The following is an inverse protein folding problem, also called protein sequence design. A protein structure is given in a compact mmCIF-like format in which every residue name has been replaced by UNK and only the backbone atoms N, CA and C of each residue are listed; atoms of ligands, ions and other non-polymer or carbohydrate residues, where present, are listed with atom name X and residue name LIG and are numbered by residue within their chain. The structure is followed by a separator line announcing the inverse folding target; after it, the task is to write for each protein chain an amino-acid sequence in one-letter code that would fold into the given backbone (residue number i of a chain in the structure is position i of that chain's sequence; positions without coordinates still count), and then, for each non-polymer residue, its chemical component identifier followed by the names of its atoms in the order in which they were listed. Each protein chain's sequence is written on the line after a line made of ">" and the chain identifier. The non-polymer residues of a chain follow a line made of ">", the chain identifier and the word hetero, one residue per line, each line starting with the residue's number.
data_IF_422692383963
#
_entry.id   IF_422692383963
#
_cell.length_a   1.000
_cell.length_b   1.000
_cell.length_c   1.000
_cell.angle_alpha   90.00
_cell.angle_beta   90.00
_cell.angle_gamma   90.00
#
_symmetry.space_group_name_H-M   'P 1'
#
loop_
_entity.id
_entity.type
_entity.pdbx_description
1 polymer ?
#
# COMPACT_ATOMS: atom_id res chain seq x y z
N UNK A 1 45.58 16.73 36.34
CA UNK A 1 44.46 15.98 36.20
C UNK A 1 43.32 17.36 35.44
N UNK A 2 43.54 18.18 35.35
CA UNK A 2 42.31 19.78 34.26
C UNK A 2 42.22 19.21 32.82
N UNK A 3 43.39 19.02 32.26
CA UNK A 3 43.69 18.65 30.50
C UNK A 3 43.05 17.54 30.17
N UNK A 4 42.84 16.31 31.40
CA UNK A 4 42.04 15.31 30.90
C UNK A 4 40.98 15.43 30.65
N UNK A 5 40.57 16.02 31.97
CA UNK A 5 38.46 16.07 32.13
C UNK A 5 38.01 17.74 30.58
N UNK A 6 38.92 18.35 30.26
CA UNK A 6 38.81 18.94 29.22
C UNK A 6 38.45 18.57 27.62
N UNK A 7 39.19 17.34 27.72
CA UNK A 7 39.36 16.27 26.58
C UNK A 7 38.07 15.69 26.31
N UNK A 8 37.56 14.76 27.61
CA UNK A 8 36.58 14.13 28.06
C UNK A 8 34.87 15.05 27.24
N UNK A 9 34.98 16.07 27.82
CA UNK A 9 33.81 17.14 27.64
C UNK A 9 34.20 17.48 26.02
N UNK A 10 34.69 17.86 25.93
CA UNK A 10 34.81 17.83 24.21
C UNK A 10 34.57 17.06 23.16
N UNK A 11 34.42 15.33 23.22
CA UNK A 11 34.26 14.29 22.89
C UNK A 11 32.65 14.23 23.25
N UNK A 12 32.49 14.33 24.45
CA UNK A 12 30.81 14.54 24.62
C UNK A 12 29.97 15.42 24.17
N UNK A 13 30.85 16.70 23.71
CA UNK A 13 30.24 17.77 23.23
C UNK A 13 30.29 17.79 22.05
N UNK A 14 31.17 17.09 21.53
CA UNK A 14 31.32 16.63 19.65
C UNK A 14 30.30 15.41 19.19
N UNK A 15 29.85 14.65 20.07
CA UNK A 15 29.00 13.07 19.94
C UNK A 15 27.62 14.06 19.91
N UNK A 16 27.11 14.65 20.72
CA UNK A 16 25.75 15.03 20.73
C UNK A 16 25.41 16.11 19.11
N UNK A 17 26.80 16.68 19.47
CA UNK A 17 25.98 17.08 17.57
C UNK A 17 25.86 16.95 16.51
N UNK A 18 26.32 15.02 16.48
CA UNK A 18 25.90 13.91 15.54
C UNK A 18 24.70 13.72 15.68
N UNK A 19 23.87 13.74 16.84
CA UNK A 19 22.91 13.60 16.60
C UNK A 19 21.60 13.90 16.10
N UNK A 20 21.57 15.31 16.21
CA UNK A 20 20.71 16.42 15.18
C UNK A 20 20.51 16.52 13.74
N UNK A 21 21.22 15.31 13.02
CA UNK A 21 21.13 15.67 11.54
C UNK A 21 21.05 14.14 10.84
N UNK A 22 20.16 13.40 10.27
CA UNK A 22 18.84 12.85 9.72
C UNK A 22 18.02 13.10 9.38
N UNK A 23 17.49 14.37 8.91
CA UNK A 23 16.57 14.45 7.65
C UNK A 23 17.00 14.06 7.04
N UNK A 24 16.40 12.45 6.53
CA UNK A 24 16.68 12.00 5.15
C UNK A 24 16.32 13.21 3.86
N UNK A 25 17.19 13.72 3.40
CA UNK A 25 16.71 14.67 1.84
C UNK A 25 15.24 14.20 1.19
N UNK A 26 13.95 14.37 1.23
CA UNK A 26 12.59 13.86 0.56
C UNK A 26 11.83 13.69 1.46
N UNK A 27 12.31 13.38 2.91
CA UNK A 27 11.01 13.28 3.83
C UNK A 27 10.97 14.51 4.65
N UNK A 28 11.71 15.31 4.80
CA UNK A 28 11.56 16.50 5.56
C UNK A 28 9.61 16.80 5.36
N UNK A 29 8.87 16.28 6.43
CA UNK A 29 7.79 17.19 6.29
C UNK A 29 7.76 18.44 6.16
N UNK A 30 7.59 19.01 5.52
CA UNK A 30 7.86 20.63 4.78
C UNK A 30 6.43 20.63 5.60
N UNK A 31 5.96 20.93 6.79
CA UNK A 31 4.84 21.26 7.25
C UNK A 31 4.67 22.71 7.22
N UNK A 32 4.82 23.30 5.90
CA UNK A 32 3.91 24.30 6.03
C UNK A 32 2.53 24.29 6.28
N UNK A 33 1.73 24.95 6.98
CA UNK A 33 0.95 24.74 7.36
C UNK A 33 -0.75 24.72 6.47
N UNK A 34 0.15 25.43 5.39
CA UNK A 34 -0.61 25.76 3.83
C UNK A 34 -0.60 24.91 2.70
N UNK A 35 -0.05 23.12 3.24
CA UNK A 35 0.06 22.46 2.20
C UNK A 35 -0.07 20.95 2.88
N UNK A 36 -1.35 20.78 1.68
CA UNK A 36 -2.07 18.99 2.31
C UNK A 36 -1.16 18.07 1.61
N UNK A 37 -0.33 17.11 1.87
CA UNK A 37 0.50 16.13 1.36
C UNK A 37 -0.70 14.91 1.17
N UNK A 38 -0.18 14.42 -0.20
CA UNK A 38 -1.83 13.27 -0.30
C UNK A 38 -0.55 12.19 -0.92
N UNK A 39 -0.54 11.31 -0.63
CA UNK A 39 -0.35 9.68 -0.76
C UNK A 39 -0.83 9.24 -2.41
N UNK A 40 0.01 8.95 -3.38
CA UNK A 40 0.00 8.49 -4.38
C UNK A 40 0.65 6.80 -4.70
N UNK A 41 0.36 6.28 -5.51
CA UNK A 41 0.86 4.87 -5.79
C UNK A 41 1.71 4.49 -6.73
N UNK A 42 2.14 3.83 -7.10
CA UNK A 42 3.05 3.14 -8.21
C UNK A 42 1.92 2.74 -9.97
N UNK A 43 0.79 2.35 -9.35
CA UNK A 43 -0.41 2.61 -10.69
C UNK A 43 -0.62 3.38 -11.35
N UNK A 44 -0.62 3.52 -12.39
CA UNK A 44 -1.72 4.79 -13.06
C UNK A 44 -3.09 4.98 -12.25
N UNK A 45 -3.76 4.53 -12.01
CA UNK A 45 -5.33 4.50 -11.42
C UNK A 45 -5.07 5.33 -9.83
N UNK A 46 -3.53 4.86 -9.26
CA UNK A 46 -3.66 5.62 -7.88
C UNK A 46 -2.98 7.11 -8.16
N UNK A 47 -2.08 6.99 -9.20
CA UNK A 47 -1.57 8.45 -9.39
C UNK A 47 -2.63 9.37 -10.12
N UNK A 48 -3.58 8.65 -11.12
CA UNK A 48 -4.68 9.90 -11.79
C UNK A 48 -5.38 10.12 -10.26
N UNK A 49 -5.79 9.36 -9.12
CA UNK A 49 -6.62 9.16 -8.06
C UNK A 49 -5.95 10.53 -7.45
N UNK A 50 -4.61 10.40 -7.05
CA UNK A 50 -3.81 11.29 -6.63
C UNK A 50 -4.24 12.87 -6.56
N UNK A 51 -3.83 12.64 -7.97
CA UNK A 51 -3.96 14.17 -8.90
C UNK A 51 -5.73 14.91 -9.09
N UNK A 52 -6.54 14.02 -8.89
CA UNK A 52 -7.94 14.64 -9.03
C UNK A 52 -8.08 14.74 -7.59
N UNK A 53 -7.55 14.06 -6.57
CA UNK A 53 -7.81 14.05 -4.91
C UNK A 53 -6.94 16.20 -4.76
N UNK A 54 -5.66 16.04 -5.18
CA UNK A 54 -5.13 17.29 -4.83
C UNK A 54 -5.94 18.47 -5.76
N UNK A 55 -6.13 18.70 -6.91
CA UNK A 55 -7.10 19.37 -7.53
C UNK A 55 -8.33 20.03 -6.97
N UNK A 56 -9.06 18.90 -6.30
CA UNK A 56 -10.09 18.99 -5.59
C UNK A 56 -9.83 19.87 -4.33
N UNK A 57 -8.61 19.96 -3.55
CA UNK A 57 -8.48 20.26 -2.63
C UNK A 57 -8.00 21.58 -2.72
N UNK A 58 -7.19 22.23 -3.84
CA UNK A 58 -6.59 23.44 -4.15
C UNK A 58 -8.06 23.88 -5.02
N UNK A 59 -8.60 23.40 -5.42
CA UNK A 59 -10.34 24.09 -6.04
C UNK A 59 -11.40 24.64 -5.00
N UNK A 60 -11.39 24.06 -4.02
CA UNK A 60 -12.51 24.15 -2.65
C UNK A 60 -11.73 24.68 -1.60
N UNK A 61 -10.38 24.71 -1.39
CA UNK A 61 -9.44 25.54 -0.27
C UNK A 61 -8.51 26.44 -0.64
N UNK A 62 -8.16 27.19 0.06
CA UNK A 62 -6.74 27.88 0.40
C UNK A 62 -5.85 27.22 0.52
N UNK A 63 -5.70 26.01 0.20
CA UNK A 63 -4.33 24.58 0.74
C UNK A 63 -3.73 24.70 -0.62
N UNK A 64 -2.75 24.49 -0.75
CA UNK A 64 -1.34 23.89 -1.35
C UNK A 64 -1.79 22.57 -1.72
N UNK A 65 -1.45 21.61 -2.39
CA UNK A 65 -1.53 19.92 -2.29
C UNK A 65 0.20 19.90 -2.71
N UNK A 66 0.60 18.55 -2.15
CA UNK A 66 1.96 17.81 -2.75
C UNK A 66 1.78 16.56 -2.57
N UNK A 67 1.20 15.77 -4.12
CA UNK A 67 1.33 14.42 -3.89
C UNK A 67 2.73 13.23 -3.95
N UNK A 68 2.80 12.50 -2.84
CA UNK A 68 3.84 11.96 -2.79
C UNK A 68 3.57 10.47 -3.63
N UNK A 69 4.05 10.51 -5.15
CA UNK A 69 4.29 9.16 -5.75
C UNK A 69 5.10 7.82 -5.16
N UNK A 70 4.64 7.07 -5.67
CA UNK A 70 5.71 6.23 -5.61
C UNK A 70 5.45 5.21 -4.48
N UNK A 71 4.34 5.35 -3.92
CA UNK A 71 4.37 4.45 -2.17
C UNK A 71 4.05 2.73 -2.97
N UNK A 72 5.01 2.17 -2.70
CA UNK A 72 4.72 0.80 -3.66
C UNK A 72 3.67 -0.36 -3.17
N UNK A 73 3.20 0.04 -1.98
CA UNK A 73 2.60 -0.43 -0.90
C UNK A 73 1.39 -0.08 0.32
N UNK A 74 0.99 -1.09 0.16
CA UNK A 74 -0.64 -0.46 1.43
C UNK A 74 0.35 -0.52 2.76
N UNK A 75 1.00 -0.95 2.80
CA UNK A 75 1.94 -0.94 4.38
C UNK A 75 2.55 0.45 4.34
N UNK A 76 3.58 0.56 3.32
CA UNK A 76 4.23 1.94 3.10
C UNK A 76 3.19 3.23 3.18
N UNK A 77 2.43 3.33 2.34
CA UNK A 77 1.36 4.30 2.37
C UNK A 77 0.71 4.28 3.61
N UNK A 78 0.34 3.91 4.10
CA UNK A 78 -0.48 3.69 5.89
C UNK A 78 0.87 3.91 6.70
N UNK A 79 1.88 3.81 6.63
CA UNK A 79 3.21 4.55 7.49
C UNK A 79 3.22 6.05 6.98
N UNK A 80 3.39 6.18 6.43
CA UNK A 80 3.54 8.06 5.71
C UNK A 80 2.21 8.17 6.57
N UNK A 81 0.76 7.80 6.50
CA UNK A 81 -0.20 8.64 7.28
C UNK A 81 0.21 8.30 9.29
N UNK A 82 0.28 7.52 9.07
CA UNK A 82 0.50 7.32 10.68
C UNK A 82 1.62 8.11 10.94
N UNK A 83 3.01 8.53 10.26
CA UNK A 83 4.27 9.31 10.70
C UNK A 83 3.86 11.04 10.61
N UNK A 84 2.37 11.37 9.28
CA UNK A 84 1.99 12.77 9.68
C UNK A 84 3.21 13.35 8.14
N UNK A 85 3.30 12.40 7.65
CA UNK A 85 3.72 12.41 5.75
C UNK A 85 2.87 12.64 4.99
N UNK A 86 1.83 12.02 5.20
CA UNK A 86 0.91 12.61 4.59
C UNK A 86 -0.28 12.79 5.49
N UNK A 87 -1.27 13.31 4.57
CA UNK A 87 -2.41 13.75 5.66
C UNK A 87 -3.77 12.95 4.48
N UNK A 88 -4.16 13.04 3.56
CA UNK A 88 -4.46 12.38 2.33
C UNK A 88 -4.13 10.98 2.14
N UNK A 89 -4.61 10.02 1.50
CA UNK A 89 -4.24 8.85 1.01
C UNK A 89 -5.33 8.82 -0.19
N UNK A 90 -5.18 8.81 -1.38
CA UNK A 90 -6.16 8.76 -2.62
C UNK A 90 -6.25 7.64 -2.86
N UNK A 91 -6.01 6.38 -3.01
CA UNK A 91 -6.36 5.18 -3.31
C UNK A 91 -6.15 4.35 -2.38
N UNK A 92 -6.76 3.63 -1.59
CA UNK A 92 -6.97 2.90 -0.88
C UNK A 92 -7.95 1.43 -1.02
N UNK A 93 -7.86 -0.14 -1.22
CA UNK A 93 -9.13 -0.60 -1.06
C UNK A 93 -9.09 -1.72 0.12
N UNK A 94 -10.60 -1.40 0.52
CA UNK A 94 -11.29 -1.95 1.92
C UNK A 94 -10.82 -3.44 1.85
N UNK A 95 -11.13 -4.63 0.72
CA UNK A 95 -10.02 -5.82 0.95
C UNK A 95 -8.76 -6.14 1.44
N UNK A 96 -7.87 -5.30 0.85
CA UNK A 96 -6.61 -5.17 1.27
C UNK A 96 -6.36 -4.72 2.74
N UNK A 97 -6.89 -3.63 3.10
CA UNK A 97 -6.87 -2.96 4.22
C UNK A 97 -7.18 -3.76 5.32
N UNK A 98 -8.53 -4.38 5.17
CA UNK A 98 -8.79 -5.22 6.20
C UNK A 98 -8.14 -6.49 6.47
N UNK A 99 -6.97 -7.30 5.26
CA UNK A 99 -6.38 -8.18 6.10
C UNK A 99 -4.78 -7.88 6.14
N UNK A 100 -4.26 -6.97 5.21
CA UNK A 100 -2.96 -6.26 5.16
C UNK A 100 -2.74 -4.76 6.58
N UNK A 101 -3.39 -3.85 6.32
CA UNK A 101 -3.55 -3.25 7.85
C UNK A 101 -3.68 -3.12 8.88
N UNK A 102 -5.39 -3.83 8.63
CA UNK A 102 -5.99 -4.26 10.11
C UNK A 102 -5.54 -5.72 10.52
N UNK A 103 -4.87 -6.66 9.87
CA UNK A 103 -4.73 -7.70 10.27
C UNK A 103 -6.02 -8.77 10.43
N UNK A 104 -7.05 -8.86 9.72
CA UNK A 104 -8.37 -9.11 9.85
C UNK A 104 -8.32 -10.23 9.02
N UNK A 105 -8.99 -11.13 9.41
CA UNK A 105 -9.71 -11.86 7.95
C UNK A 105 -10.73 -11.24 7.05
N UNK A 106 -10.21 -11.79 5.49
CA UNK A 106 -11.24 -11.54 4.48
C UNK A 106 -12.32 -11.49 4.49
N UNK A 107 -13.00 -9.82 4.10
CA UNK A 107 -13.95 -10.09 4.31
C UNK A 107 -14.57 -9.65 2.93
N UNK A 108 -15.39 -10.47 1.84
CA UNK A 108 -15.82 -10.98 0.41
C UNK A 108 -16.90 -9.65 0.16
N UNK A 109 -17.92 -9.58 1.47
CA UNK A 109 -18.80 -8.27 1.43
C UNK A 109 -18.56 -7.04 1.22
N UNK A 110 -18.47 -6.22 0.14
CA UNK A 110 -18.01 -5.00 0.25
C UNK A 110 -18.33 -4.21 1.21
N UNK A 111 -19.40 -4.34 1.36
CA UNK A 111 -20.29 -3.61 1.89
C UNK A 111 -19.48 -3.54 3.53
N UNK A 112 -19.45 -4.83 4.00
CA UNK A 112 -19.14 -5.56 5.36
C UNK A 112 -18.01 -4.54 5.75
N UNK A 113 -16.81 -5.31 4.17
CA UNK A 113 -15.41 -4.54 4.44
C UNK A 113 -15.43 -3.07 4.75
N UNK A 114 -16.05 -2.40 3.83
CA UNK A 114 -15.86 -0.45 3.59
C UNK A 114 -16.44 -0.51 5.06
N UNK A 115 -17.64 -0.94 5.91
CA UNK A 115 -18.10 -0.58 7.00
C UNK A 115 -17.26 -0.96 8.33
N UNK A 116 -16.47 -2.32 8.41
CA UNK A 116 -14.92 -2.57 8.65
C UNK A 116 -13.71 -1.72 8.82
N UNK A 117 -13.39 -1.36 7.73
CA UNK A 117 -12.50 -0.24 7.62
C UNK A 117 -12.75 1.07 8.14
N UNK A 118 -13.87 1.40 7.57
CA UNK A 118 -14.35 2.65 8.42
C UNK A 118 -14.22 2.89 9.86
N UNK A 119 -15.00 1.83 10.26
CA UNK A 119 -14.94 1.36 12.25
C UNK A 119 -13.58 1.57 12.87
N UNK A 120 -12.54 0.48 12.00
CA UNK A 120 -11.59 0.04 12.61
C UNK A 120 -10.82 1.37 12.61
N UNK A 121 -10.32 2.08 11.25
CA UNK A 121 -9.76 3.01 11.05
C UNK A 121 -9.43 4.30 12.07
N UNK A 122 -10.77 4.24 12.78
CA UNK A 122 -11.15 5.41 13.14
C UNK A 122 -11.34 5.35 14.56
N UNK A 123 -11.50 3.96 15.26
CA UNK A 123 -11.01 3.13 16.18
C UNK A 123 -9.39 3.50 16.75
N UNK A 124 -8.60 2.90 15.82
CA UNK A 124 -7.16 2.94 15.83
C UNK A 124 -6.27 3.91 15.74
N UNK A 125 -6.54 4.73 14.32
CA UNK A 125 -6.02 5.35 13.84
C UNK A 125 -6.22 6.57 14.13
N UNK A 126 -7.79 6.98 14.38
CA UNK A 126 -8.06 8.29 13.96
C UNK A 126 -8.36 8.92 12.75
N UNK A 127 -8.53 8.23 11.90
CA UNK A 127 -8.42 8.12 9.89
C UNK A 127 -9.86 8.22 9.69
N UNK A 128 -10.08 8.95 8.73
CA UNK A 128 -11.81 8.45 8.73
C UNK A 128 -12.21 8.06 6.74
N UNK A 129 -12.61 7.02 6.94
CA UNK A 129 -12.59 6.12 5.49
C UNK A 129 -14.01 7.02 4.78
N UNK A 130 -13.83 7.73 3.52
CA UNK A 130 -14.98 7.97 2.92
C UNK A 130 -15.39 7.29 1.85
N UNK A 131 -16.57 7.15 1.10
CA UNK A 131 -17.23 6.70 0.25
C UNK A 131 -16.49 6.30 -0.37
N UNK A 132 -16.85 5.14 -1.63
CA UNK A 132 -16.25 4.53 -2.61
C UNK A 132 -16.30 5.87 -3.94
N UNK A 133 -14.86 5.76 -5.11
CA UNK A 133 -15.51 6.19 -5.55
C UNK A 133 -16.54 5.92 -7.22
N UNK A 134 -16.92 5.38 -6.95
CA UNK A 134 -18.22 4.22 -7.83
C UNK A 134 -17.31 3.38 -8.25
N UNK A 135 -16.44 2.39 -8.08
CA UNK A 135 -16.03 1.61 -9.21
C UNK A 135 -14.78 0.67 -8.43
N UNK A 136 -14.73 -0.59 -8.78
CA UNK A 136 -14.19 -1.51 -8.35
C UNK A 136 -13.18 -2.06 -9.24
N UNK A 137 -12.11 -2.60 -8.24
CA UNK A 137 -10.96 -2.90 -8.39
C UNK A 137 -10.54 -4.83 -8.06
N UNK A 138 -10.48 -5.78 -9.21
CA UNK A 138 -10.25 -6.84 -9.00
C UNK A 138 -9.13 -7.58 -9.38
N UNK A 139 -8.60 -8.81 -8.86
CA UNK A 139 -7.40 -9.75 -9.36
C UNK A 139 -7.96 -10.16 -10.53
N UNK A 140 -6.99 -10.63 -11.90
CA UNK A 140 -7.57 -11.52 -12.49
C UNK A 140 -6.32 -12.13 -12.89
N UNK A 141 -6.24 -13.84 -13.60
CA UNK A 141 -5.55 -14.41 -14.25
C UNK A 141 -5.55 -13.54 -15.63
N UNK A 142 -4.57 -13.43 -16.61
CA UNK A 142 -4.30 -13.23 -17.65
C UNK A 142 -3.67 -14.08 -18.02
N UNK A 143 -3.94 -14.65 -19.27
CA UNK A 143 -3.28 -15.80 -20.35
C UNK A 143 -2.85 -15.03 -21.56
N UNK A 144 -2.08 -15.72 -22.87
CA UNK A 144 -2.10 -15.15 -24.11
C UNK A 144 -3.59 -16.09 -24.53
N UNK A 145 -3.95 -15.50 -26.04
CA UNK A 145 -4.95 -15.89 -26.57
C UNK A 145 -4.69 -17.39 -27.04
N UNK A 146 -3.64 -17.40 -27.17
CA UNK A 146 -2.79 -18.95 -27.80
C UNK A 146 -3.03 -19.89 -26.78
N UNK A 147 -2.80 -19.41 -25.38
CA UNK A 147 -2.23 -20.39 -24.47
C UNK A 147 -4.05 -20.79 -24.30
N UNK A 148 -4.73 -19.94 -24.08
CA UNK A 148 -6.19 -19.83 -23.94
C UNK A 148 -6.86 -20.79 -24.72
N UNK A 149 -6.53 -21.00 -26.37
CA UNK A 149 -6.89 -21.58 -26.89
C UNK A 149 -6.39 -23.13 -27.23
N UNK A 150 -5.15 -23.13 -26.68
CA UNK A 150 -4.26 -24.35 -26.59
C UNK A 150 -4.92 -25.41 -25.52
N UNK A 151 -4.92 -24.64 -24.27
CA UNK A 151 -6.00 -25.55 -23.52
C UNK A 151 -7.38 -25.45 -23.20
N UNK A 152 -8.18 -24.81 -24.08
CA UNK A 152 -9.00 -24.48 -23.67
C UNK A 152 -9.47 -23.66 -22.26
N UNK A 153 -9.39 -22.64 -22.49
CA UNK A 153 -9.29 -21.91 -20.93
C UNK A 153 -10.45 -20.60 -20.87
N UNK A 154 -11.54 -21.17 -20.08
CA UNK A 154 -12.70 -20.07 -20.06
C UNK A 154 -12.38 -19.66 -18.75
N UNK A 155 -12.11 -20.18 -17.68
CA UNK A 155 -12.35 -20.04 -15.74
C UNK A 155 -11.12 -20.39 -15.44
N UNK A 156 -10.83 -19.77 -14.08
CA UNK A 156 -9.73 -20.28 -13.03
C UNK A 156 -9.95 -21.60 -12.85
N UNK A 157 -11.09 -22.17 -13.14
CA UNK A 157 -11.21 -23.93 -12.32
C UNK A 157 -10.53 -24.76 -13.93
N UNK A 158 -10.73 -23.97 -14.98
CA UNK A 158 -10.13 -24.83 -16.52
C UNK A 158 -8.43 -24.77 -16.34
N UNK A 159 -7.82 -23.14 -15.68
CA UNK A 159 -6.75 -23.37 -15.51
C UNK A 159 -6.33 -24.39 -14.23
N UNK A 160 -6.75 -24.46 -13.85
CA UNK A 160 -6.60 -25.88 -12.66
C UNK A 160 -5.67 -27.43 -13.18
N UNK A 161 -6.39 -27.73 -14.77
CA UNK A 161 -6.25 -28.89 -15.45
C UNK A 161 -5.32 -28.88 -16.00
N UNK A 162 -4.01 -27.56 -15.84
CA UNK A 162 -3.24 -27.34 -16.57
C UNK A 162 -1.81 -26.55 -15.83
N UNK A 163 -2.67 -26.22 -14.84
CA UNK A 163 -1.40 -25.24 -13.77
C UNK A 163 -0.21 -25.92 -13.45
N UNK A 164 -0.14 -27.39 -13.28
CA UNK A 164 1.36 -28.06 -13.09
C UNK A 164 2.54 -27.65 -14.17
N UNK A 165 1.26 -27.34 -15.61
CA UNK A 165 2.22 -27.12 -16.81
C UNK A 165 2.45 -25.33 -17.04
N UNK A 166 2.26 -24.79 -15.82
CA UNK A 166 2.06 -23.37 -16.53
C UNK A 166 3.22 -22.34 -15.24
N UNK A 167 4.07 -21.40 -15.68
CA UNK A 167 4.77 -20.64 -14.48
C UNK A 167 3.76 -19.44 -14.52
N UNK A 168 3.13 -18.77 -13.27
CA UNK A 168 2.60 -18.11 -13.10
C UNK A 168 3.29 -16.80 -12.48
N UNK A 169 3.55 -15.60 -13.12
CA UNK A 169 3.86 -14.04 -12.79
C UNK A 169 3.13 -13.60 -11.76
N UNK A 170 3.25 -13.48 -11.01
CA UNK A 170 2.23 -12.71 -9.47
C UNK A 170 3.08 -11.51 -9.07
N UNK A 171 2.03 -10.99 -8.65
CA UNK A 171 2.48 -9.40 -7.18
C UNK A 171 3.52 -10.48 -5.84
N UNK A 172 4.37 -9.84 -5.63
CA UNK A 172 5.60 -10.17 -4.49
C UNK A 172 4.28 -10.27 -3.50
N UNK A 173 3.86 -9.24 -3.37
CA UNK A 173 3.53 -9.07 -1.79
C UNK A 173 1.77 -10.38 -1.87
N UNK A 174 1.33 -10.56 -2.87
CA UNK A 174 -0.14 -11.47 -3.16
C UNK A 174 0.38 -12.71 -2.89
N UNK A 175 2.04 -13.45 -2.99
CA UNK A 175 2.55 -14.51 -2.82
C UNK A 175 2.67 -14.86 -1.05
N UNK A 176 2.60 -14.13 0.14
CA UNK A 176 2.91 -13.78 1.08
C UNK A 176 1.24 -14.01 1.88
N UNK A 177 0.95 -12.67 1.35
CA UNK A 177 -0.54 -12.43 2.00
C UNK A 177 -1.60 -13.66 2.59
N UNK A 178 -1.57 -13.30 3.71
CA UNK A 178 -2.58 -14.22 4.85
C UNK A 178 -4.24 -13.63 4.04
N UNK A 179 -4.94 -15.04 4.08
CA UNK A 179 -6.19 -15.57 3.63
C UNK A 179 -6.56 -15.26 2.42
N UNK A 180 -6.15 -14.32 1.70
CA UNK A 180 -6.54 -14.26 0.05
C UNK A 180 -5.16 -13.92 -0.74
N UNK A 181 -4.30 -14.28 -0.24
CA UNK A 181 -2.86 -14.46 -1.13
C UNK A 181 -3.36 -16.03 -1.96
N UNK A 182 -1.61 -16.41 -2.29
CA UNK A 182 -1.70 -17.75 -2.77
C UNK A 182 -2.08 -18.53 -1.98
N UNK A 183 -1.61 -18.85 -0.91
CA UNK A 183 -2.00 -20.16 -0.35
C UNK A 183 -3.31 -20.27 -0.20
N UNK A 184 -4.33 -19.10 0.69
CA UNK A 184 -5.68 -18.96 0.58
C UNK A 184 -6.28 -19.81 -0.74
N UNK A 185 -5.39 -18.48 -2.51
CA UNK A 185 -6.13 -19.35 -3.79
C UNK A 185 -5.93 -20.65 -3.79
N UNK A 186 -4.45 -21.39 -4.01
CA UNK A 186 -4.28 -23.09 -3.48
C UNK A 186 -5.63 -23.71 -2.94
N UNK A 187 -5.55 -23.50 -1.60
CA UNK A 187 -6.89 -23.89 -0.55
C UNK A 187 -8.40 -23.86 -1.61
N UNK A 188 -8.54 -22.60 -1.84
CA UNK A 188 -10.24 -22.33 -2.55
C UNK A 188 -10.10 -23.42 -4.09
N UNK A 189 -9.08 -23.30 -4.92
CA UNK A 189 -9.21 -23.48 -6.49
C UNK A 189 -8.47 -25.06 -6.43
N UNK A 190 -7.98 -25.76 -5.38
CA UNK A 190 -7.33 -26.77 -4.69
C UNK A 190 -6.54 -27.58 -6.06
N UNK A 191 -5.44 -26.41 -6.55
CA UNK A 191 -4.37 -26.56 -7.34
C UNK A 191 -3.27 -25.50 -6.79
N UNK A 192 -2.05 -26.13 -7.59
CA UNK A 192 -0.95 -24.84 -7.60
C UNK A 192 -0.11 -25.23 -9.39
N UNK A 193 0.00 -23.80 -9.89
CA UNK A 193 1.02 -23.57 -10.61
C UNK A 193 2.38 -24.77 -10.40
N UNK A 194 2.99 -24.69 -11.85
CA UNK A 194 4.19 -25.55 -11.45
C UNK A 194 5.29 -24.71 -10.78
N UNK A 195 5.24 -23.48 -11.22
CA UNK A 195 6.23 -22.77 -10.36
C UNK A 195 5.41 -21.12 -10.28
N UNK A 196 5.94 -20.39 -9.85
CA UNK A 196 5.73 -18.50 -9.57
C UNK A 196 7.04 -18.11 -9.57
N UNK A 197 6.54 -16.73 -10.49
CA UNK A 197 7.58 -15.72 -10.64
C UNK A 197 7.44 -14.59 -9.98
N UNK A 198 7.55 -14.12 -9.07
CA UNK A 198 7.78 -12.98 -8.56
C UNK A 198 7.79 -11.77 -9.69
N UNK A 199 6.77 -10.67 -9.58
CA UNK A 199 7.30 -9.54 -10.64
C UNK A 199 6.76 -8.55 -9.50
#
# INVERSE_FOLDING_TARGET
>A
MMKKKLKLSLLFLSSLLLLAGCSLPGLASTSDDNTVAITGGITSEAQILGSIVADMVEHYTDKKTNVINNLATTTINHQAMLNGDASISAARYTGTDVTTTLGLPAEKDPKKAFNLVQSEFEKRYQQTWFPSYGFENTYVFLVTKETAEKYNLKTVSDLGKVADKLVAGVDTAWITREGDGYEGFKKEYNFQFKSILPM
#
